data_IF_123212515498
#
_entry.id   IF_123212515498
#
_cell.length_a   1.000
_cell.length_b   1.000
_cell.length_c   1.000
_cell.angle_alpha   90.00
_cell.angle_beta   90.00
_cell.angle_gamma   90.00
#
_symmetry.space_group_name_H-M   'P 1'
#
loop_
_entity.id
_entity.type
_entity.pdbx_description
1 polymer ?
#
# COMPACT_ATOMS: atom_id res chain seq x y z
N UNK A 1 50.44 13.91 44.75
CA UNK A 1 49.08 13.40 44.39
C UNK A 1 49.14 12.29 45.26
N UNK A 2 48.25 12.15 46.51
CA UNK A 2 48.00 11.18 46.84
C UNK A 2 47.06 9.61 46.35
N UNK A 3 47.55 8.58 46.00
CA UNK A 3 46.71 7.59 46.05
C UNK A 3 45.24 7.41 46.23
N UNK A 4 44.72 6.97 45.34
CA UNK A 4 42.69 6.49 46.63
C UNK A 4 43.08 5.52 47.58
N UNK A 5 42.28 5.78 48.37
CA UNK A 5 42.47 4.80 49.40
C UNK A 5 42.08 3.38 48.81
N UNK A 6 42.62 2.35 49.00
CA UNK A 6 42.58 0.72 48.39
C UNK A 6 40.89 0.48 49.28
N UNK A 7 40.45 -0.08 48.78
CA UNK A 7 38.37 -0.25 49.03
C UNK A 7 38.95 -1.52 50.20
N UNK A 8 38.07 -1.19 51.06
CA UNK A 8 37.61 -2.00 51.91
C UNK A 8 37.92 -3.42 51.87
N UNK A 9 38.84 -4.25 52.79
CA UNK A 9 39.01 -5.80 52.49
C UNK A 9 37.72 -6.57 53.16
N UNK A 10 37.08 -7.70 52.29
CA UNK A 10 36.02 -8.00 52.47
C UNK A 10 36.37 -8.61 54.15
N UNK A 11 35.19 -8.98 54.36
CA UNK A 11 35.48 -9.58 55.62
C UNK A 11 35.99 -10.87 56.38
N UNK A 12 37.01 -10.96 56.54
CA UNK A 12 37.75 -12.71 56.69
C UNK A 12 36.50 -13.76 56.82
N UNK A 13 36.39 -14.55 56.18
CA UNK A 13 35.88 -16.16 56.61
C UNK A 13 36.14 -16.46 57.78
N UNK A 14 35.57 -16.60 58.42
CA UNK A 14 36.60 -17.32 60.04
C UNK A 14 36.79 -18.48 59.84
N UNK A 15 37.40 -19.29 60.60
CA UNK A 15 37.41 -20.76 60.52
C UNK A 15 35.75 -21.39 61.00
N UNK A 16 35.56 -22.06 60.36
CA UNK A 16 34.51 -22.84 60.56
C UNK A 16 32.88 -22.30 59.50
N UNK A 17 33.18 -21.45 58.98
CA UNK A 17 32.16 -21.36 57.93
C UNK A 17 32.08 -21.77 56.95
N UNK A 18 31.05 -22.70 56.87
CA UNK A 18 30.79 -23.59 55.48
C UNK A 18 30.77 -22.26 54.29
N UNK A 19 31.53 -22.82 53.61
CA UNK A 19 31.24 -22.34 52.23
C UNK A 19 30.79 -22.77 51.04
N UNK A 20 29.45 -22.72 50.65
CA UNK A 20 28.71 -23.24 49.66
C UNK A 20 28.80 -22.61 48.57
N UNK A 21 30.05 -23.31 47.46
CA UNK A 21 29.69 -23.02 46.16
C UNK A 21 28.68 -23.68 45.30
N UNK A 22 28.33 -22.16 44.29
CA UNK A 22 27.37 -23.39 43.31
C UNK A 22 27.54 -23.15 42.25
N UNK A 23 27.64 -24.37 41.42
CA UNK A 23 27.89 -23.79 40.21
C UNK A 23 26.56 -23.29 39.03
N UNK A 24 27.59 -22.25 38.09
CA UNK A 24 26.60 -21.74 37.35
C UNK A 24 27.37 -21.98 36.08
N UNK A 25 26.50 -22.64 35.26
CA UNK A 25 26.54 -22.30 33.63
C UNK A 25 25.36 -21.82 32.82
N UNK A 26 25.78 -21.18 31.66
CA UNK A 26 24.83 -20.32 30.70
C UNK A 26 25.05 -21.22 29.22
N UNK A 27 23.54 -21.49 29.00
CA UNK A 27 23.66 -22.15 27.48
C UNK A 27 22.46 -20.86 26.59
N UNK A 28 22.86 -21.18 25.35
CA UNK A 28 22.77 -20.03 24.97
C UNK A 28 21.38 -21.25 23.72
N UNK A 29 20.07 -21.06 23.53
CA UNK A 29 18.82 -21.85 23.16
C UNK A 29 18.80 -20.68 21.53
N UNK A 30 18.49 -20.59 20.14
CA UNK A 30 18.18 -20.33 19.26
C UNK A 30 16.95 -21.14 18.90
N UNK A 31 15.92 -20.40 18.89
CA UNK A 31 14.61 -20.67 18.25
C UNK A 31 14.08 -19.72 17.15
N UNK A 32 13.44 -20.22 16.48
CA UNK A 32 12.70 -19.48 14.99
C UNK A 32 11.45 -19.54 14.73
N UNK A 33 10.94 -17.67 15.35
CA UNK A 33 9.53 -17.69 15.87
C UNK A 33 9.36 -16.94 14.30
N UNK A 34 7.79 -17.16 14.12
CA UNK A 34 7.27 -16.28 12.97
C UNK A 34 7.34 -15.19 13.74
N UNK A 35 6.96 -14.06 12.32
CA UNK A 35 6.87 -12.54 12.19
C UNK A 35 5.35 -12.44 11.55
N UNK A 36 4.33 -11.87 11.92
CA UNK A 36 3.23 -12.03 11.19
C UNK A 36 3.15 -10.76 10.49
N UNK A 37 2.48 -11.08 9.31
CA UNK A 37 2.57 -9.75 8.05
C UNK A 37 1.15 -8.92 8.33
N UNK A 38 1.30 -7.47 8.00
CA UNK A 38 -0.18 -6.89 8.45
C UNK A 38 -1.02 -7.08 7.07
N UNK A 39 -2.09 -6.67 7.32
CA UNK A 39 -2.70 -5.93 5.92
C UNK A 39 -3.37 -4.62 5.69
N UNK A 40 -2.31 -3.93 4.43
CA UNK A 40 -2.61 -3.25 3.66
C UNK A 40 -3.66 -2.96 3.12
N UNK A 41 -5.22 -1.90 2.62
CA UNK A 41 -5.94 -1.67 2.10
C UNK A 41 -5.12 -0.86 0.99
N UNK A 42 -6.24 -0.94 -0.06
CA UNK A 42 -5.97 0.16 -1.14
C UNK A 42 -7.54 0.43 -1.83
N UNK A 43 -7.80 1.92 -1.38
CA UNK A 43 -8.98 2.38 -1.37
C UNK A 43 -9.39 2.67 -3.03
N UNK A 44 -10.34 2.36 -3.78
CA UNK A 44 -10.73 2.99 -4.72
C UNK A 44 -12.54 3.07 -5.40
N UNK A 45 -13.07 4.00 -5.94
CA UNK A 45 -14.26 4.10 -6.04
C UNK A 45 -14.72 3.30 -7.17
N UNK A 46 -13.81 2.37 -7.87
CA UNK A 46 -14.36 1.06 -9.14
C UNK A 46 -15.32 0.52 -8.19
N UNK A 47 -14.80 0.32 -7.09
CA UNK A 47 -16.13 -0.89 -6.61
C UNK A 47 -17.53 -0.29 -6.06
N UNK A 48 -17.57 0.87 -6.46
CA UNK A 48 -19.00 2.07 -6.27
C UNK A 48 -20.22 1.24 -6.02
N UNK A 49 -20.56 0.45 -7.13
CA UNK A 49 -21.65 -0.59 -7.65
C UNK A 49 -21.85 -1.63 -6.70
N UNK A 50 -20.76 -2.12 -6.11
CA UNK A 50 -20.38 -3.31 -5.46
C UNK A 50 -19.50 -3.42 -4.20
N UNK A 51 -20.06 -2.21 -2.90
CA UNK A 51 -18.81 -1.59 -1.84
C UNK A 51 -18.37 -2.92 -0.80
N UNK A 52 -18.94 -4.03 -1.15
CA UNK A 52 -18.53 -5.41 -0.42
C UNK A 52 -17.12 -6.20 -1.64
N UNK A 53 -16.96 -5.94 -2.65
CA UNK A 53 -16.24 -6.35 -3.29
C UNK A 53 -14.99 -6.07 -3.18
N UNK A 54 -13.92 -7.10 -2.92
CA UNK A 54 -12.47 -6.88 -2.82
C UNK A 54 -11.73 -7.67 -3.64
N UNK A 55 -10.04 -7.19 -3.49
CA UNK A 55 -9.51 -8.13 -4.53
C UNK A 55 -8.05 -8.21 -4.01
N UNK A 56 -7.66 -9.42 -3.93
CA UNK A 56 -6.23 -9.38 -3.59
C UNK A 56 -5.19 -9.09 -4.29
N UNK A 57 -4.56 -8.31 -3.93
CA UNK A 57 -3.12 -7.51 -5.06
C UNK A 57 -2.12 -8.28 -4.74
N UNK A 58 -1.46 -8.47 -3.52
CA UNK A 58 -0.95 -9.38 -3.24
C UNK A 58 -0.75 -10.11 -1.70
N UNK A 59 -0.58 -11.36 -1.97
CA UNK A 59 -0.98 -12.01 -0.72
C UNK A 59 0.22 -12.19 0.33
N UNK A 60 -0.12 -11.66 1.47
CA UNK A 60 0.90 -11.90 2.39
C UNK A 60 1.75 -12.89 2.83
N UNK A 61 2.85 -12.89 3.64
CA UNK A 61 3.58 -14.12 3.84
C UNK A 61 3.89 -13.76 5.29
N UNK A 62 4.27 -14.90 6.50
CA UNK A 62 5.16 -14.44 7.32
C UNK A 62 6.59 -14.35 7.76
N UNK A 63 7.18 -13.48 8.46
CA UNK A 63 8.66 -13.31 8.45
C UNK A 63 8.86 -14.32 9.50
N UNK A 64 10.07 -14.74 9.24
CA UNK A 64 10.76 -14.95 10.33
C UNK A 64 12.17 -14.41 11.55
N UNK A 65 11.94 -14.64 12.77
CA UNK A 65 12.87 -14.04 13.68
C UNK A 65 14.09 -15.56 14.58
N UNK A 66 15.18 -15.19 14.38
CA UNK A 66 15.84 -16.45 14.84
C UNK A 66 15.96 -15.29 16.59
N UNK A 67 15.54 -15.88 17.42
CA UNK A 67 15.39 -15.62 18.90
C UNK A 67 16.12 -16.52 19.95
N UNK A 68 17.11 -16.11 20.43
CA UNK A 68 18.48 -16.23 21.12
C UNK A 68 17.92 -15.94 22.44
N UNK A 69 17.66 -17.29 23.75
CA UNK A 69 17.66 -16.68 24.83
C UNK A 69 18.83 -17.24 25.66
N UNK A 70 19.26 -16.78 26.13
CA UNK A 70 20.08 -17.27 27.47
C UNK A 70 19.65 -18.14 29.00
N UNK A 71 20.13 -19.30 29.06
CA UNK A 71 19.38 -19.96 30.17
C UNK A 71 20.40 -19.72 31.04
N UNK A 72 20.28 -19.86 32.49
CA UNK A 72 21.04 -19.44 33.38
C UNK A 72 20.41 -20.57 34.43
N UNK A 73 21.84 -21.91 34.93
CA UNK A 73 21.36 -22.71 35.13
C UNK A 73 22.48 -22.95 36.65
N UNK A 74 21.72 -23.02 37.83
CA UNK A 74 22.31 -23.13 38.81
C UNK A 74 22.24 -24.33 39.82
N UNK A 75 23.75 -25.41 40.42
CA UNK A 75 23.38 -26.42 40.49
C UNK A 75 22.33 -27.84 39.58
N UNK A 76 22.70 -27.06 38.23
CA UNK A 76 21.88 -28.09 37.42
C UNK A 76 20.09 -27.58 37.10
N UNK A 77 19.87 -26.94 38.11
CA UNK A 77 18.49 -26.55 37.89
C UNK A 77 18.47 -25.10 36.99
N UNK A 78 17.45 -25.07 36.13
CA UNK A 78 17.06 -23.69 35.51
C UNK A 78 16.28 -22.37 36.39
N UNK A 79 17.43 -21.49 36.47
CA UNK A 79 17.10 -20.24 37.28
C UNK A 79 16.61 -19.33 36.89
N UNK A 80 16.79 -18.99 35.34
CA UNK A 80 16.44 -17.52 34.52
C UNK A 80 16.75 -18.03 33.04
N UNK A 81 16.35 -17.83 32.43
CA UNK A 81 16.11 -17.25 30.83
C UNK A 81 15.71 -16.24 30.13
N UNK A 82 16.44 -15.68 29.61
CA UNK A 82 16.26 -14.11 29.30
C UNK A 82 16.79 -14.15 27.61
N UNK A 83 15.95 -13.06 26.89
CA UNK A 83 16.07 -13.22 25.28
C UNK A 83 17.39 -12.45 25.69
N UNK A 84 18.37 -12.41 24.48
CA UNK A 84 19.61 -11.99 24.35
C UNK A 84 19.92 -10.93 23.05
N UNK A 85 19.16 -11.47 22.47
CA UNK A 85 19.31 -11.32 21.29
C UNK A 85 18.03 -12.07 20.17
N UNK A 86 17.20 -11.37 19.08
CA UNK A 86 16.32 -11.37 18.32
C UNK A 86 16.78 -10.85 17.15
N UNK A 87 17.44 -11.61 15.63
CA UNK A 87 17.77 -11.45 14.97
C UNK A 87 16.76 -11.92 13.76
N UNK A 88 16.19 -10.90 12.35
CA UNK A 88 14.82 -11.15 11.90
C UNK A 88 15.87 -11.82 10.36
N UNK A 89 15.45 -12.92 10.05
CA UNK A 89 16.32 -14.14 8.94
C UNK A 89 15.02 -13.66 7.84
N UNK A 90 14.21 -13.49 7.62
CA UNK A 90 13.03 -13.78 6.93
C UNK A 90 12.30 -11.85 7.18
N UNK A 91 11.79 -11.04 6.34
CA UNK A 91 11.06 -10.00 6.30
C UNK A 91 9.78 -10.40 6.26
N UNK A 92 8.25 -10.32 6.67
CA UNK A 92 7.31 -10.52 6.16
C UNK A 92 6.63 -9.79 4.75
N UNK A 93 6.14 -10.07 4.43
CA UNK A 93 5.31 -9.42 3.58
C UNK A 93 3.92 -9.03 3.46
N UNK A 94 3.42 -8.04 3.42
CA UNK A 94 2.02 -7.23 3.58
C UNK A 94 1.04 -8.06 2.89
N UNK A 95 -0.08 -8.43 3.19
CA UNK A 95 -1.23 -8.68 2.65
C UNK A 95 -1.93 -7.48 1.89
N UNK A 96 -2.02 -7.23 0.62
CA UNK A 96 -2.55 -5.75 0.22
C UNK A 96 -3.81 -6.19 -0.77
N UNK A 97 -5.07 -5.74 -0.31
CA UNK A 97 -6.26 -5.82 -0.55
C UNK A 97 -6.58 -4.21 -1.13
N UNK A 98 -7.26 -4.64 -2.35
CA UNK A 98 -8.10 -3.45 -3.17
C UNK A 98 -9.17 -3.56 -2.99
N UNK A 99 -10.36 -2.27 -1.83
CA UNK A 99 -11.61 -2.67 -1.72
C UNK A 99 -12.36 -1.10 -1.78
N UNK A 100 -13.60 -0.91 -1.79
CA UNK A 100 -14.14 0.28 -2.03
C UNK A 100 -13.63 1.62 -1.07
N UNK A 101 -13.14 2.50 -1.56
CA UNK A 101 -13.42 3.50 -0.73
C UNK A 101 -14.24 4.86 -1.03
N UNK A 102 -14.98 5.47 -0.44
CA UNK A 102 -15.62 6.47 -0.89
C UNK A 102 -15.04 7.47 -1.66
N UNK A 103 -15.00 8.37 -2.73
CA UNK A 103 -14.26 9.60 -3.26
C UNK A 103 -12.68 9.00 -3.81
N UNK A 104 -12.18 7.59 -3.38
CA UNK A 104 -11.20 7.16 -3.76
C UNK A 104 -10.92 7.20 -5.14
N UNK A 105 -10.17 7.99 -5.31
CA UNK A 105 -10.15 7.85 -6.93
C UNK A 105 -9.39 6.48 -7.66
N UNK A 106 -9.92 6.14 -9.01
CA UNK A 106 -9.39 5.32 -9.86
C UNK A 106 -8.06 5.62 -10.21
N UNK A 107 -7.74 6.37 -10.97
CA UNK A 107 -6.62 6.86 -11.39
C UNK A 107 -5.39 7.58 -10.25
N UNK A 108 -4.34 6.99 -10.36
CA UNK A 108 -2.90 7.60 -9.88
C UNK A 108 -2.32 9.55 -9.53
N UNK A 109 -3.24 9.41 -10.59
CA UNK A 109 -2.81 10.92 -11.23
C UNK A 109 -3.10 12.59 -10.75
N UNK A 110 -2.07 12.89 -10.31
CA UNK A 110 -2.64 14.40 -9.33
C UNK A 110 -2.95 15.14 -10.34
N UNK A 111 -3.79 16.06 -9.30
CA UNK A 111 -3.17 17.63 -9.75
C UNK A 111 -2.04 18.69 -9.70
N UNK A 112 -1.79 19.86 -10.28
CA UNK A 112 -1.02 20.51 -10.11
C UNK A 112 -0.34 20.77 -8.65
N UNK A 113 -1.23 20.53 -7.27
CA UNK A 113 -1.16 20.70 -6.09
C UNK A 113 -0.58 19.49 -5.71
N UNK A 114 -0.16 18.54 -6.85
CA UNK A 114 0.24 17.01 -6.19
C UNK A 114 -0.81 16.03 -5.55
N UNK A 115 -2.26 16.78 -5.46
CA UNK A 115 -3.27 15.54 -4.45
C UNK A 115 -3.67 15.10 -5.70
N UNK A 116 -4.94 14.08 -5.10
CA UNK A 116 -6.04 13.64 -5.82
C UNK A 116 -6.86 14.34 -6.05
N UNK A 117 -7.06 15.52 -5.02
CA UNK A 117 -8.69 15.88 -4.69
C UNK A 117 -8.98 16.58 -6.02
N UNK A 118 -10.23 17.03 -6.21
CA UNK A 118 -11.18 17.77 -7.28
C UNK A 118 -10.83 19.18 -7.45
N UNK A 119 -10.35 19.44 -8.78
CA UNK A 119 -9.37 20.33 -9.10
C UNK A 119 -10.26 21.35 -8.46
N UNK A 120 -9.51 22.95 -7.85
CA UNK A 120 -10.15 24.08 -7.17
C UNK A 120 -10.96 25.27 -8.36
N UNK A 121 -9.97 24.92 -9.25
CA UNK A 121 -10.14 26.00 -11.01
C UNK A 121 -10.35 25.01 -12.15
N UNK A 122 -11.35 24.90 -13.01
CA UNK A 122 -11.23 24.18 -14.43
C UNK A 122 -12.15 25.77 -15.66
N UNK A 123 -11.43 25.02 -16.62
CA UNK A 123 -12.29 25.81 -17.89
C UNK A 123 -13.42 25.26 -18.37
N UNK A 124 -13.95 24.39 -18.64
CA UNK A 124 -14.89 23.92 -18.76
C UNK A 124 -15.65 22.62 -17.97
N UNK A 125 -16.76 22.27 -17.91
CA UNK A 125 -17.22 21.46 -17.38
C UNK A 125 -18.18 20.68 -18.66
N UNK A 126 -17.77 19.06 -18.69
CA UNK A 126 -18.98 18.43 -20.02
C UNK A 126 -19.41 17.14 -18.83
N UNK A 127 -20.90 17.17 -19.73
CA UNK A 127 -21.54 16.44 -18.75
C UNK A 127 -21.90 15.31 -20.06
N UNK A 128 -21.71 13.73 -19.34
CA UNK A 128 -22.21 12.63 -20.50
C UNK A 128 -21.99 11.27 -19.91
N UNK A 129 -22.01 10.33 -21.01
CA UNK A 129 -21.86 8.79 -20.78
C UNK A 129 -20.59 8.66 -21.10
N UNK A 130 -20.25 7.94 -20.09
CA UNK A 130 -18.29 7.04 -20.23
C UNK A 130 -18.47 5.54 -19.92
N UNK A 131 -18.04 5.10 -20.95
CA UNK A 131 -17.81 3.63 -20.72
C UNK A 131 -16.37 3.64 -20.38
N UNK A 132 -16.15 2.14 -20.00
CA UNK A 132 -14.46 1.79 -19.64
C UNK A 132 -14.13 0.97 -21.29
N UNK A 133 -12.55 0.91 -21.36
CA UNK A 133 -11.65 0.28 -22.00
C UNK A 133 -10.54 -0.65 -21.49
N UNK A 134 -10.25 -1.41 -22.00
CA UNK A 134 -8.77 -2.22 -22.20
C UNK A 134 -8.23 -2.58 -23.25
N UNK A 135 -6.99 -1.98 -23.34
CA UNK A 135 -6.16 -2.39 -24.58
C UNK A 135 -5.02 -3.27 -24.13
N UNK A 136 -4.35 -4.31 -25.00
CA UNK A 136 -3.43 -4.77 -24.88
C UNK A 136 -1.90 -3.85 -25.54
N UNK A 137 -2.40 -2.92 -26.47
CA UNK A 137 -1.33 -2.61 -27.38
C UNK A 137 -0.68 -1.42 -26.32
N UNK A 138 -0.99 -0.98 -25.70
CA UNK A 138 -0.34 0.12 -24.73
C UNK A 138 -0.16 1.53 -25.03
N UNK A 139 -0.36 1.95 -26.03
CA UNK A 139 0.12 2.94 -26.85
C UNK A 139 -2.08 3.66 -27.28
N UNK A 140 -2.36 4.95 -26.79
CA UNK A 140 -3.45 5.58 -27.34
C UNK A 140 -2.97 5.95 -28.90
N UNK A 141 -4.40 6.23 -29.34
CA UNK A 141 -4.29 7.05 -30.87
C UNK A 141 -3.00 8.53 -31.38
N UNK A 142 -2.88 9.17 -30.24
CA UNK A 142 -1.63 10.01 -29.84
C UNK A 142 -0.36 9.31 -29.67
N UNK A 143 -0.10 8.42 -29.80
CA UNK A 143 1.11 7.76 -29.24
C UNK A 143 1.97 7.91 -28.21
N UNK A 144 0.97 8.41 -26.57
CA UNK A 144 1.09 8.35 -25.71
C UNK A 144 0.75 6.54 -25.26
N UNK A 145 1.53 6.32 -23.85
CA UNK A 145 1.24 5.37 -23.39
C UNK A 145 0.14 5.14 -22.66
N UNK A 146 -0.74 3.85 -22.68
CA UNK A 146 -2.02 3.93 -21.85
C UNK A 146 -1.60 2.84 -20.51
N UNK A 147 -2.25 3.84 -19.17
CA UNK A 147 -2.51 3.10 -18.01
C UNK A 147 -3.72 3.59 -17.25
N UNK A 148 -3.94 3.23 -16.16
CA UNK A 148 -4.63 4.11 -14.93
C UNK A 148 -4.09 6.03 -15.41
N UNK A 149 -5.15 6.30 -15.74
CA UNK A 149 -5.26 7.88 -15.77
C UNK A 149 -5.36 8.50 -17.13
N UNK A 150 -5.19 7.74 -18.26
CA UNK A 150 -5.10 7.92 -19.31
C UNK A 150 -6.84 7.93 -20.09
N UNK A 151 -7.04 8.25 -20.96
CA UNK A 151 -8.76 8.52 -21.57
C UNK A 151 -8.76 8.42 -22.87
N UNK A 152 -10.21 8.03 -23.66
CA UNK A 152 -10.60 7.83 -24.52
C UNK A 152 -11.41 8.87 -25.13
N UNK A 153 -11.12 10.16 -26.30
CA UNK A 153 -12.22 11.75 -26.12
C UNK A 153 -12.38 11.72 -27.63
N UNK A 154 -13.24 12.42 -27.89
CA UNK A 154 -13.23 12.83 -29.19
C UNK A 154 -11.99 14.16 -29.67
N UNK A 155 -11.10 14.04 -30.27
CA UNK A 155 -10.50 15.08 -29.96
C UNK A 155 -10.87 16.64 -30.80
N UNK A 156 -11.23 16.50 -31.22
CA UNK A 156 -12.17 17.35 -32.04
C UNK A 156 -12.68 18.51 -30.52
N UNK A 157 -13.48 17.51 -29.64
CA UNK A 157 -14.19 18.22 -28.41
C UNK A 157 -12.71 18.35 -27.44
N UNK A 158 -12.18 17.36 -27.18
CA UNK A 158 -11.33 17.58 -25.98
C UNK A 158 -9.77 16.96 -26.48
N UNK A 159 -8.43 18.22 -27.12
CA UNK A 159 -7.80 17.59 -27.56
C UNK A 159 -6.69 16.80 -26.55
N UNK A 160 -5.79 15.92 -27.36
CA UNK A 160 -5.10 15.53 -26.38
C UNK A 160 -3.96 16.26 -25.98
N UNK A 161 -3.61 15.68 -24.58
CA UNK A 161 -2.89 16.16 -23.84
C UNK A 161 -3.43 17.03 -22.91
N UNK A 162 -4.68 17.09 -22.99
CA UNK A 162 -5.57 17.81 -21.70
C UNK A 162 -5.87 17.25 -20.45
N UNK A 163 -5.67 18.00 -19.69
CA UNK A 163 -5.78 17.30 -17.88
C UNK A 163 -7.39 17.55 -17.78
N UNK A 164 -7.68 16.59 -17.45
CA UNK A 164 -9.03 16.07 -17.25
C UNK A 164 -9.91 15.68 -15.62
N UNK A 165 -10.58 16.00 -14.86
CA UNK A 165 -10.54 15.49 -13.68
C UNK A 165 -12.19 14.56 -13.82
N UNK A 166 -12.47 13.37 -13.49
CA UNK A 166 -13.91 13.01 -13.83
C UNK A 166 -14.21 12.21 -12.57
N UNK A 167 -15.56 12.50 -12.90
CA UNK A 167 -16.05 12.31 -11.30
C UNK A 167 -18.06 11.50 -12.38
N UNK A 168 -18.27 10.17 -11.49
CA UNK A 168 -19.83 10.36 -11.39
C UNK A 168 -20.74 11.62 -11.21
N UNK A 169 -21.95 11.78 -11.92
CA UNK A 169 -22.84 12.95 -11.38
C UNK A 169 -23.33 12.80 -9.90
N UNK A 170 -23.19 11.89 -9.50
CA UNK A 170 -23.91 11.34 -8.37
C UNK A 170 -22.46 11.58 -7.35
N UNK A 171 -21.16 11.67 -7.44
CA UNK A 171 -20.28 11.94 -6.95
C UNK A 171 -19.55 10.41 -5.71
N UNK A 172 -19.91 9.07 -6.45
CA UNK A 172 -19.70 8.11 -5.77
C UNK A 172 -18.98 7.12 -6.55
N UNK A 173 -18.53 8.01 -7.59
CA UNK A 173 -18.03 7.12 -8.30
C UNK A 173 -16.27 8.02 -9.00
N UNK A 174 -15.34 7.99 -8.63
CA UNK A 174 -14.04 9.81 -8.98
C UNK A 174 -13.29 8.71 -10.05
N UNK A 175 -12.90 8.84 -10.83
CA UNK A 175 -12.28 8.10 -11.60
C UNK A 175 -11.12 9.40 -11.43
N UNK A 176 -11.15 10.57 -11.27
CA UNK A 176 -9.63 11.14 -10.48
C UNK A 176 -9.08 11.82 -12.12
N UNK A 177 -8.27 12.24 -11.74
CA UNK A 177 -7.07 13.16 -13.26
C UNK A 177 -6.56 12.24 -14.23
N UNK A 178 -7.13 12.43 -15.16
CA UNK A 178 -6.91 12.17 -16.44
C UNK A 178 -6.34 12.88 -17.52
N UNK A 179 -5.59 11.59 -18.26
CA UNK A 179 -5.24 12.78 -19.50
C UNK A 179 -5.71 12.26 -21.15
N UNK A 180 -6.36 13.08 -22.02
CA UNK A 180 -6.41 12.22 -23.25
C UNK A 180 -5.47 12.08 -23.82
N UNK A 181 -5.71 10.77 -23.89
CA UNK A 181 -4.44 9.80 -25.09
C UNK A 181 -5.15 9.22 -25.97
N UNK A 182 -6.18 9.31 -26.01
CA UNK A 182 -6.71 8.27 -27.43
C UNK A 182 -8.16 8.60 -27.55
N UNK A 183 -8.59 7.74 -28.82
CA UNK A 183 -9.67 8.21 -29.34
C UNK A 183 -10.51 6.88 -29.69
N UNK A 184 -11.40 6.88 -30.43
CA UNK A 184 -12.44 5.32 -30.77
C UNK A 184 -13.70 6.23 -31.23
N UNK A 185 -14.54 4.70 -32.01
CA UNK A 185 -15.67 5.56 -33.10
C UNK A 185 -16.54 5.84 -32.25
N UNK A 186 -17.05 5.01 -30.70
CA UNK A 186 -18.01 5.46 -30.01
C UNK A 186 -17.92 7.17 -29.50
N UNK A 187 -16.82 7.66 -29.46
CA UNK A 187 -16.55 8.83 -28.71
C UNK A 187 -16.65 9.97 -29.58
N UNK A 188 -15.89 9.74 -30.61
CA UNK A 188 -15.90 10.28 -32.33
C UNK A 188 -17.21 10.86 -32.86
N UNK A 189 -18.50 9.51 -32.95
CA UNK A 189 -19.93 9.51 -32.88
C UNK A 189 -20.51 10.35 -32.02
N UNK A 190 -20.21 10.81 -30.80
CA UNK A 190 -21.22 11.67 -29.62
C UNK A 190 -21.85 10.61 -28.93
N UNK A 191 -21.82 9.19 -29.38
CA UNK A 191 -22.18 8.03 -28.55
C UNK A 191 -22.25 8.03 -27.04
N UNK A 192 -20.74 8.33 -26.86
CA UNK A 192 -20.17 8.60 -25.49
C UNK A 192 -19.44 9.50 -25.80
N UNK A 193 -19.13 10.17 -24.29
CA UNK A 193 -18.34 11.65 -23.94
C UNK A 193 -16.85 11.03 -23.88
N UNK A 194 -16.62 9.99 -23.19
CA UNK A 194 -15.08 9.67 -22.60
C UNK A 194 -15.64 8.34 -22.38
N UNK A 195 -13.97 7.64 -22.71
CA UNK A 195 -14.23 5.79 -22.71
C UNK A 195 -12.73 6.11 -21.43
N UNK A 196 -13.05 5.72 -20.73
CA UNK A 196 -11.92 5.14 -19.18
C UNK A 196 -10.91 4.30 -19.21
N UNK A 197 -9.88 4.39 -19.18
CA UNK A 197 -8.63 3.07 -19.45
C UNK A 197 -8.29 2.61 -18.08
N UNK A 198 -8.67 0.86 -18.49
CA UNK A 198 -8.49 0.34 -17.15
C UNK A 198 -7.36 -0.97 -17.82
N UNK A 199 -6.87 -1.45 -15.95
CA UNK A 199 -4.96 -2.46 -16.79
C UNK A 199 -5.79 -3.36 -17.08
N UNK A 200 -7.17 -4.06 -16.80
CA UNK A 200 -7.54 -5.44 -16.91
C UNK A 200 -8.83 -5.55 -17.45
N UNK A 201 -9.85 -6.24 -18.57
CA UNK A 201 -10.82 -6.12 -19.26
C UNK A 201 -12.16 -6.43 -17.66
N UNK A 202 -11.33 -7.53 -16.82
CA UNK A 202 -12.50 -7.51 -15.75
C UNK A 202 -12.81 -6.25 -15.05
N UNK A 203 -11.74 -5.10 -14.89
CA UNK A 203 -12.35 -3.83 -14.50
C UNK A 203 -12.85 -3.14 -15.86
N UNK A 204 -12.54 -3.10 -16.30
CA UNK A 204 -13.21 -1.97 -17.76
C UNK A 204 -14.94 -2.34 -18.02
N UNK A 205 -15.32 -3.65 -17.17
CA UNK A 205 -16.72 -3.71 -17.72
C UNK A 205 -17.66 -3.66 -15.71
N UNK A 206 -17.32 -3.85 -15.22
CA UNK A 206 -17.41 -3.55 -13.79
C UNK A 206 -18.95 -2.49 -14.09
N UNK A 207 -18.60 -1.54 -14.04
CA UNK A 207 -19.30 -0.71 -13.87
C UNK A 207 -20.47 -0.25 -15.29
N UNK A 208 -19.98 -0.79 -16.44
CA UNK A 208 -20.85 -0.90 -17.85
C UNK A 208 -21.05 0.63 -17.85
N UNK A 209 -21.48 1.43 -18.14
CA UNK A 209 -21.45 3.12 -18.69
C UNK A 209 -22.48 3.93 -17.65
N UNK A 210 -21.87 4.75 -17.05
CA UNK A 210 -21.57 6.01 -16.06
C UNK A 210 -22.22 7.26 -16.51
N UNK A 211 -23.11 8.00 -15.97
CA UNK A 211 -22.84 9.43 -16.46
C UNK A 211 -21.90 10.03 -15.24
N UNK A 212 -21.11 10.92 -16.05
CA UNK A 212 -19.67 11.54 -15.56
C UNK A 212 -19.87 12.93 -15.91
N UNK A 213 -19.30 14.08 -14.70
CA UNK A 213 -18.82 15.24 -15.25
C UNK A 213 -17.55 14.98 -15.45
N UNK A 214 -16.60 15.64 -16.65
CA UNK A 214 -15.51 16.05 -17.33
C UNK A 214 -15.02 17.51 -16.80
N UNK A 215 -14.71 17.29 -15.82
CA UNK A 215 -13.86 18.77 -15.71
C UNK A 215 -12.72 19.05 -16.56
N UNK A 216 -12.09 19.74 -17.68
CA UNK A 216 -11.03 20.51 -18.13
C UNK A 216 -10.32 21.03 -17.55
N UNK A 217 -9.38 20.31 -16.65
CA UNK A 217 -8.12 21.36 -15.83
C UNK A 217 -7.19 22.62 -16.79
N UNK A 218 -7.47 23.68 -15.92
CA UNK A 218 -6.13 24.90 -16.02
C UNK A 218 -4.75 24.90 -15.99
#
# INVERSE_FOLDING_TARGET
>A
AADPPEPPLDPLVTAGSNIVAHRVDYQDKVETQAIPYDTQYVYTSLYFRNTGRATTLQHGAEGQQAVTTRERWEDGELENSTVVDVTTTVEPTDHVVKTYGVGAPVSPLTGADGTTNAPASYSKVLTGKATGYYSKTGKGSSGLGLGYGTVAVDPDVIPYGTLLYITSTDGRFVYGYAIATDTGIAVQKGEILVDLFYETYAESVINGAIQVNVYVVN
#
